data_IF_657425443075
#
_entry.id   IF_657425443075
#
_cell.length_a   1.000
_cell.length_b   1.000
_cell.length_c   1.000
_cell.angle_alpha   90.00
_cell.angle_beta   90.00
_cell.angle_gamma   90.00
#
_symmetry.space_group_name_H-M   'P 1'
#
loop_
_entity.id
_entity.type
_entity.pdbx_description
1 polymer ?
#
# COMPACT_ATOMS: atom_id res chain seq x y z
N UNK A 1 -21.71 27.26 -11.21
CA UNK A 1 -22.76 26.45 -9.92
C UNK A 1 -22.27 24.62 -10.33
N UNK A 2 -22.79 24.02 -11.20
CA UNK A 2 -22.69 22.77 -11.54
C UNK A 2 -21.40 22.07 -11.28
N UNK A 3 -20.18 23.12 -11.99
CA UNK A 3 -18.90 22.47 -12.02
C UNK A 3 -18.11 22.76 -10.74
N UNK A 4 -18.29 23.87 -9.99
CA UNK A 4 -18.39 24.11 -8.44
C UNK A 4 -18.52 23.07 -7.91
N UNK A 5 -19.49 23.01 -7.62
CA UNK A 5 -20.08 21.21 -6.73
C UNK A 5 -19.28 20.05 -7.16
N UNK A 6 -19.41 19.53 -8.59
CA UNK A 6 -18.68 18.61 -8.78
C UNK A 6 -17.37 18.80 -8.69
N UNK A 7 -16.29 19.80 -8.62
CA UNK A 7 -14.94 19.75 -8.19
C UNK A 7 -15.34 19.66 -6.88
N UNK A 8 -15.80 20.43 -6.19
CA UNK A 8 -15.77 19.93 -4.40
C UNK A 8 -16.00 18.67 -3.96
N UNK A 9 -17.08 17.76 -5.02
CA UNK A 9 -17.44 16.53 -4.57
C UNK A 9 -15.39 15.44 -4.72
N UNK A 10 -15.28 16.14 -5.97
CA UNK A 10 -13.79 15.64 -6.60
C UNK A 10 -12.76 15.42 -5.14
N UNK A 11 -13.08 16.55 -4.74
CA UNK A 11 -11.89 16.95 -3.51
C UNK A 11 -12.23 16.19 -2.30
N UNK A 12 -13.39 16.56 -2.14
CA UNK A 12 -13.98 15.30 -0.49
C UNK A 12 -13.24 14.29 -0.98
N UNK A 13 -13.76 13.48 -2.15
CA UNK A 13 -13.50 11.76 -1.94
C UNK A 13 -11.82 11.56 -2.44
N UNK A 14 -11.39 12.44 -2.65
CA UNK A 14 -9.45 12.43 -3.01
C UNK A 14 -8.99 12.53 -1.55
N UNK A 15 -9.82 13.67 -0.83
CA UNK A 15 -8.99 14.00 0.65
C UNK A 15 -9.70 12.46 1.45
N UNK A 16 -10.49 12.11 0.86
CA UNK A 16 -10.72 10.62 1.80
C UNK A 16 -9.90 9.62 1.76
N UNK A 17 -9.27 9.41 0.76
CA UNK A 17 -8.26 8.26 0.02
C UNK A 17 -7.01 8.71 0.54
N UNK A 18 -6.62 9.84 0.74
CA UNK A 18 -5.09 10.30 1.27
C UNK A 18 -4.81 9.21 1.91
N UNK A 19 -5.14 8.75 3.34
CA UNK A 19 -4.44 7.83 4.26
C UNK A 19 -4.09 6.90 3.57
N UNK A 20 -4.65 6.19 2.51
CA UNK A 20 -4.18 5.20 1.46
C UNK A 20 -3.12 5.22 0.66
N UNK A 21 -3.09 6.47 0.07
CA UNK A 21 -2.05 6.73 -0.86
C UNK A 21 -0.81 7.10 0.43
N UNK A 22 -0.79 7.58 1.29
CA UNK A 22 -0.09 7.80 2.51
C UNK A 22 0.60 6.36 2.75
N UNK A 23 -0.13 5.29 3.32
CA UNK A 23 0.40 4.21 3.71
C UNK A 23 1.00 3.61 2.80
N UNK A 24 0.43 3.43 1.57
CA UNK A 24 1.57 3.24 -0.08
C UNK A 24 2.36 3.66 -0.42
N UNK A 25 2.76 4.59 0.06
CA UNK A 25 4.09 5.52 -0.43
C UNK A 25 5.18 4.90 1.15
N UNK A 26 4.87 4.46 1.94
CA UNK A 26 5.45 4.01 3.02
C UNK A 26 5.54 3.05 2.90
N UNK A 27 4.80 1.83 2.81
CA UNK A 27 5.11 0.52 2.23
C UNK A 27 6.27 0.51 0.49
N UNK A 28 6.14 1.25 0.06
CA UNK A 28 7.17 1.03 -1.26
C UNK A 28 8.44 1.35 -0.87
N UNK A 29 8.91 2.97 -0.25
CA UNK A 29 10.27 2.80 0.61
C UNK A 29 10.35 1.42 1.46
N UNK A 30 9.62 0.83 2.54
CA UNK A 30 10.12 -0.15 3.09
C UNK A 30 10.83 -1.33 2.02
N UNK A 31 10.05 -1.81 0.85
CA UNK A 31 10.42 -2.66 -0.19
C UNK A 31 11.80 -2.09 -1.05
N UNK A 32 12.14 -0.59 -0.93
CA UNK A 32 13.09 -0.20 -1.99
C UNK A 32 14.03 -0.40 -0.78
N UNK A 33 14.49 -0.05 0.33
CA UNK A 33 15.04 -0.38 1.12
C UNK A 33 15.65 -1.52 1.17
N UNK A 34 14.69 -2.93 0.71
CA UNK A 34 15.49 -3.84 0.77
C UNK A 34 16.84 -4.47 -0.16
N UNK A 35 16.97 -3.10 -0.95
CA UNK A 35 18.21 -3.72 -1.86
C UNK A 35 19.50 -3.40 -0.85
N UNK A 36 19.29 -2.53 -0.02
CA UNK A 36 20.78 -2.16 1.09
C UNK A 36 20.74 -3.84 1.72
N UNK A 37 19.67 -4.89 2.22
CA UNK A 37 20.14 -6.07 2.77
C UNK A 37 20.86 -6.80 1.52
N UNK A 38 20.01 -6.78 0.20
CA UNK A 38 21.08 -7.77 -0.67
C UNK A 38 21.05 -7.16 -2.50
N UNK A 39 21.58 -6.37 -2.99
CA UNK A 39 21.44 -5.86 -4.33
C UNK A 39 20.35 -6.66 -5.27
N UNK A 40 20.25 -8.18 -5.32
CA UNK A 40 19.16 -8.63 -5.20
C UNK A 40 17.54 -7.88 -5.10
N UNK A 41 17.30 -7.88 -4.36
CA UNK A 41 15.99 -7.10 -3.52
C UNK A 41 15.58 -5.71 -4.37
N UNK A 42 15.77 -5.63 -5.59
CA UNK A 42 15.33 -4.65 -6.83
C UNK A 42 13.72 -4.93 -7.17
N UNK A 43 13.05 -3.73 -6.78
CA UNK A 43 11.32 -3.47 -7.02
C UNK A 43 11.45 -1.85 -7.86
N UNK A 44 11.03 -2.43 -9.20
CA UNK A 44 10.76 -0.90 -9.74
C UNK A 44 9.24 -0.33 -9.26
N UNK A 45 8.88 1.22 -9.92
CA UNK A 45 7.83 1.58 -9.41
C UNK A 45 6.71 1.41 -10.25
N UNK A 46 6.60 0.61 -11.36
CA UNK A 46 5.55 -0.08 -12.24
C UNK A 46 5.32 -0.96 -11.59
N UNK A 47 6.19 -2.26 -11.42
CA UNK A 47 5.50 -3.31 -10.30
C UNK A 47 4.71 -3.10 -9.21
N UNK A 48 5.06 -1.94 -8.27
CA UNK A 48 4.69 -1.72 -6.94
C UNK A 48 2.96 -1.33 -7.78
N UNK A 49 3.15 -0.28 -8.69
CA UNK A 49 1.70 0.44 -8.82
C UNK A 49 0.40 -0.77 -9.39
N UNK A 50 1.41 -1.75 -10.32
CA UNK A 50 0.53 -2.88 -10.44
C UNK A 50 -0.26 -3.59 -9.52
N UNK A 51 0.23 -3.81 -8.53
CA UNK A 51 0.46 -4.49 -7.19
C UNK A 51 -0.61 -3.93 -6.54
N UNK A 52 -0.46 -2.31 -6.29
CA UNK A 52 -1.41 -1.90 -5.88
C UNK A 52 -3.18 -1.62 -6.49
N UNK A 53 -3.21 -1.66 -7.78
CA UNK A 53 -3.81 -1.82 -8.73
C UNK A 53 -4.81 -2.73 -8.28
N UNK A 54 -3.99 -3.95 -8.43
CA UNK A 54 -4.51 -5.32 -8.44
C UNK A 54 -5.17 -6.00 -7.06
N UNK A 55 -4.69 -5.06 -5.97
CA UNK A 55 -5.41 -4.65 -4.49
C UNK A 55 -6.58 -4.02 -3.88
N UNK A 56 -6.58 -3.01 -5.39
CA UNK A 56 -7.58 -2.16 -5.32
C UNK A 56 -8.87 -3.25 -6.11
N UNK A 57 -8.56 -3.82 -6.79
CA UNK A 57 -10.25 -5.12 -7.56
C UNK A 57 -10.39 -5.78 -6.38
N UNK A 58 -9.56 -6.37 -5.22
CA UNK A 58 -9.44 -7.73 -4.81
C UNK A 58 -10.45 -7.26 -3.49
N UNK A 59 -9.73 -5.93 -3.10
CA UNK A 59 -10.33 -5.35 -1.56
C UNK A 59 -11.54 -5.11 -1.64
N UNK A 60 -12.49 -5.50 -0.32
CA UNK A 60 -13.90 -5.48 -0.23
C UNK A 60 -14.44 -4.22 -0.17
N UNK A 61 -15.64 -4.12 -1.30
CA UNK A 61 -15.82 -2.89 -1.29
C UNK A 61 -17.32 -2.50 -0.25
N UNK A 62 -16.75 -1.05 -0.05
CA UNK A 62 -17.71 -0.59 1.62
C UNK A 62 -18.00 0.71 0.71
N UNK A 63 -19.56 0.36 1.53
CA UNK A 63 -20.16 2.24 1.37
C UNK A 63 -19.49 3.16 2.26
N UNK A 64 -18.87 3.00 3.29
CA UNK A 64 -18.78 3.10 4.13
C UNK A 64 -16.91 3.67 4.00
N UNK A 65 -16.50 4.94 3.96
CA UNK A 65 -15.10 4.99 3.44
C UNK A 65 -14.44 4.50 4.58
N UNK A 66 -14.37 4.86 5.79
CA UNK A 66 -13.46 4.46 6.94
C UNK A 66 -13.13 2.57 6.66
N UNK A 67 -14.44 2.13 6.49
CA UNK A 67 -14.23 0.57 6.18
C UNK A 67 -13.65 0.31 5.03
N UNK A 68 -13.73 1.22 4.26
CA UNK A 68 -13.01 0.92 2.53
C UNK A 68 -12.03 1.08 3.16
N UNK A 69 -11.45 2.01 3.77
CA UNK A 69 -10.16 2.53 3.87
C UNK A 69 -9.41 1.39 4.56
N UNK A 70 -9.60 0.49 5.76
CA UNK A 70 -8.88 -0.37 6.10
C UNK A 70 -8.58 -1.94 5.34
N UNK A 71 -10.40 -1.99 4.40
CA UNK A 71 -10.24 -3.22 3.77
C UNK A 71 -8.40 -2.96 2.45
N UNK A 72 -9.23 -1.66 1.90
CA UNK A 72 -7.85 -1.21 0.98
C UNK A 72 -6.15 -1.89 1.68
N UNK A 73 -6.30 -0.98 2.58
CA UNK A 73 -4.39 -1.16 3.56
C UNK A 73 -4.50 -2.68 3.75
N UNK A 74 -5.70 -3.43 4.38
CA UNK A 74 -5.12 -4.40 4.66
C UNK A 74 -5.30 -5.90 3.53
N UNK A 75 -6.07 -5.72 2.36
CA UNK A 75 -5.68 -6.25 1.05
C UNK A 75 -4.46 -6.23 0.21
N UNK A 76 -4.09 -5.06 0.42
CA UNK A 76 -2.86 -4.55 0.03
C UNK A 76 -1.41 -4.73 0.60
N UNK A 77 -1.50 -4.04 2.11
CA UNK A 77 -0.22 -5.11 2.90
C UNK A 77 -0.07 -6.51 2.84
N UNK A 78 -1.40 -7.40 2.89
CA UNK A 78 -1.28 -8.82 2.88
C UNK A 78 -0.65 -9.20 1.26
N UNK A 79 -1.02 -8.45 0.58
CA UNK A 79 -1.18 -8.78 -1.17
C UNK A 79 0.69 -8.70 -1.28
N UNK A 80 1.14 -7.08 -1.11
CA UNK A 80 2.63 -7.11 -0.92
C UNK A 80 3.27 -8.09 -0.47
N UNK A 81 3.33 -8.33 1.00
CA UNK A 81 4.14 -9.17 1.82
C UNK A 81 3.83 -10.74 0.86
N UNK A 82 3.60 -11.11 0.27
CA UNK A 82 3.16 -12.16 0.01
C UNK A 82 4.15 -12.15 -1.41
N UNK A 83 3.95 -11.08 -2.11
CA UNK A 83 4.76 -11.56 -3.51
C UNK A 83 5.65 -10.92 -3.49
N UNK A 84 6.37 -10.14 -2.14
CA UNK A 84 7.50 -9.91 -1.72
C UNK A 84 8.59 -11.01 -1.23
N UNK A 85 7.49 -11.76 0.06
CA UNK A 85 8.11 -13.36 -0.14
C UNK A 85 8.55 -14.62 -0.77
N UNK A 86 7.57 -14.27 -2.06
CA UNK A 86 7.93 -15.26 -2.60
C UNK A 86 9.41 -15.12 -3.63
N UNK A 87 9.66 -13.62 -3.42
CA UNK A 87 10.82 -13.15 -4.31
C UNK A 87 12.26 -13.28 -2.85
N UNK A 88 12.16 -13.06 -2.02
CA UNK A 88 13.00 -13.12 -0.98
C UNK A 88 13.47 -14.60 -0.41
N UNK A 89 15.29 -14.69 0.16
CA UNK A 89 15.58 -15.79 0.36
C UNK A 89 14.90 -16.42 2.29
N UNK A 90 14.63 -17.24 2.77
CA UNK A 90 14.09 -17.39 3.79
C UNK A 90 14.32 -17.02 4.77
N UNK A 91 15.84 -17.15 4.77
CA UNK A 91 16.69 -16.03 6.23
C UNK A 91 16.54 -14.55 6.11
N UNK A 92 16.03 -13.99 5.20
CA UNK A 92 15.28 -12.39 5.24
C UNK A 92 13.60 -12.40 5.58
N UNK A 93 12.71 -13.64 5.44
CA UNK A 93 11.73 -13.22 5.27
C UNK A 93 10.87 -12.99 6.75
N UNK A 94 11.41 -12.85 7.76
CA UNK A 94 11.03 -12.20 8.88
C UNK A 94 11.67 -11.19 9.10
N UNK A 95 12.75 -11.28 8.93
CA UNK A 95 13.28 -9.71 8.76
C UNK A 95 11.98 -8.43 8.36
N UNK A 96 11.93 -9.09 6.82
CA UNK A 96 10.67 -8.02 5.78
C UNK A 96 9.90 -8.18 6.95
N UNK A 97 9.28 -9.09 7.04
CA UNK A 97 7.93 -9.12 8.34
C UNK A 97 8.15 -8.75 9.24
N UNK A 98 9.14 -7.97 9.69
CA UNK A 98 9.13 -7.11 11.02
C UNK A 98 9.09 -5.55 10.42
N UNK A 99 9.67 -6.04 9.53
CA UNK A 99 9.94 -4.31 8.55
C UNK A 99 8.61 -3.76 8.75
N UNK A 100 7.76 -4.67 7.33
CA UNK A 100 6.39 -4.32 7.14
C UNK A 100 5.45 -3.57 8.62
N UNK A 101 5.67 -4.83 9.40
CA UNK A 101 4.94 -4.48 10.92
C UNK A 101 5.31 -2.80 11.06
N UNK A 102 6.03 -2.71 11.30
CA UNK A 102 7.09 -1.40 11.77
C UNK A 102 6.38 -0.34 10.85
N UNK A 103 6.59 -0.44 9.87
CA UNK A 103 6.14 0.68 8.84
C UNK A 103 5.10 0.40 8.62
N UNK A 104 4.15 -0.15 8.93
CA UNK A 104 2.68 -0.29 8.65
C UNK A 104 2.01 0.50 10.09
N UNK A 105 2.39 0.14 11.01
CA UNK A 105 2.60 0.70 12.52
C UNK A 105 2.58 1.90 12.56
N UNK A 106 3.79 3.01 12.05
CA UNK A 106 4.31 4.37 11.92
C UNK A 106 3.23 5.06 10.32
N UNK A 107 2.60 4.45 9.51
CA UNK A 107 0.94 4.91 8.95
C UNK A 107 0.02 5.19 9.47
N UNK A 108 -0.19 4.33 10.59
CA UNK A 108 -1.44 4.59 11.44
C UNK A 108 -1.41 5.06 12.74
N UNK A 109 -0.04 6.04 13.01
CA UNK A 109 -0.02 6.81 13.89
C UNK A 109 0.49 8.13 13.46
#
# INVERSE_FOLDING_TARGET
EIGEETEKQIDEARLGYVPVAFQAAILFFCIADLANIDPMYQYSLPFFVNLFLAAIDKAEQNPDLEQRIVSLNDTFQYTLYCNICRSLFEKHKTLFSFLLCIRGLLAAG
#
